data_IF_454274338949
#
_entry.id   IF_454274338949
#
_cell.length_a   1.000
_cell.length_b   1.000
_cell.length_c   1.000
_cell.angle_alpha   90.00
_cell.angle_beta   90.00
_cell.angle_gamma   90.00
#
_symmetry.space_group_name_H-M   'P 1'
#
loop_
_entity.id
_entity.type
_entity.pdbx_description
1 polymer ?
#
# COMPACT_ATOMS: atom_id res chain seq x y z
N UNK A 1 4.48 16.86 -4.71
CA UNK A 1 4.99 16.91 -3.42
C UNK A 1 4.44 15.58 -2.33
N UNK A 2 4.96 14.69 -1.68
CA UNK A 2 4.33 13.87 -1.10
C UNK A 2 4.01 14.63 0.71
N UNK A 3 2.58 14.12 1.20
CA UNK A 3 1.85 14.20 2.49
C UNK A 3 3.01 14.21 3.30
N UNK A 4 2.89 14.96 4.72
CA UNK A 4 3.75 14.73 5.54
C UNK A 4 3.06 14.26 6.39
N UNK A 5 2.51 12.77 6.23
CA UNK A 5 1.93 11.99 7.37
C UNK A 5 2.76 10.07 7.77
N UNK A 6 2.59 9.63 8.28
CA UNK A 6 2.97 8.15 8.53
C UNK A 6 1.62 7.22 8.09
N UNK A 7 2.24 6.62 7.34
CA UNK A 7 1.39 5.06 6.75
C UNK A 7 1.47 3.96 8.08
N UNK A 8 0.24 2.97 8.45
CA UNK A 8 0.31 1.91 8.86
C UNK A 8 -0.27 1.21 7.88
N UNK A 9 0.50 0.01 7.30
CA UNK A 9 0.16 -0.84 6.89
C UNK A 9 0.14 -2.05 7.53
N UNK A 10 -1.01 -2.92 7.89
CA UNK A 10 -1.22 -3.89 8.70
C UNK A 10 -2.03 -5.28 7.54
N UNK A 11 -1.19 -6.67 7.75
CA UNK A 11 -1.95 -7.78 7.81
C UNK A 11 -2.90 -8.33 9.03
N UNK A 12 -4.09 -7.93 9.05
CA UNK A 12 -5.07 -8.93 9.81
C UNK A 12 -5.78 -10.27 9.43
N UNK A 13 -5.84 -11.09 10.42
CA UNK A 13 -6.53 -12.17 10.41
C UNK A 13 -7.47 -12.86 11.44
N UNK A 14 -8.62 -13.31 10.96
CA UNK A 14 -9.70 -13.20 11.76
C UNK A 14 -9.92 -15.14 12.01
N UNK A 15 -10.30 -15.31 13.12
CA UNK A 15 -11.10 -16.83 13.29
C UNK A 15 -11.59 -17.41 12.26
N UNK A 16 -12.71 -16.77 11.22
CA UNK A 16 -13.54 -17.02 10.65
C UNK A 16 -12.88 -17.55 9.36
N UNK A 17 -13.74 -17.87 8.42
CA UNK A 17 -13.31 -18.64 7.47
C UNK A 17 -13.39 -17.38 5.81
N UNK A 18 -13.65 -16.33 6.27
CA UNK A 18 -13.91 -15.13 5.45
C UNK A 18 -13.37 -13.88 6.68
N UNK A 19 -13.48 -12.86 5.31
CA UNK A 19 -12.80 -11.56 5.71
C UNK A 19 -13.78 -10.56 6.17
N UNK A 20 -14.84 -10.57 5.78
CA UNK A 20 -16.05 -9.84 6.42
C UNK A 20 -16.11 -9.54 7.89
N UNK A 21 -16.23 -10.49 8.51
CA UNK A 21 -16.09 -10.33 10.37
C UNK A 21 -15.21 -9.57 10.81
N UNK A 22 -13.96 -9.22 10.47
CA UNK A 22 -12.93 -8.90 10.48
C UNK A 22 -12.94 -7.49 10.53
N UNK A 23 -13.76 -6.83 9.17
CA UNK A 23 -14.22 -5.61 8.89
C UNK A 23 -14.87 -4.95 9.54
N UNK A 24 -16.11 -5.63 10.07
CA UNK A 24 -17.17 -5.86 10.65
C UNK A 24 -16.80 -5.21 12.16
N UNK A 25 -15.76 -5.87 13.09
CA UNK A 25 -15.41 -5.92 13.66
C UNK A 25 -14.76 -4.46 14.74
N UNK A 26 -13.65 -4.01 13.09
CA UNK A 26 -12.87 -3.53 12.82
C UNK A 26 -13.70 -2.11 12.97
N UNK A 27 -14.75 -1.78 12.32
CA UNK A 27 -15.88 -0.70 12.34
C UNK A 27 -16.70 -0.30 13.16
N UNK A 28 -16.86 -1.37 14.06
CA UNK A 28 -17.12 -1.27 15.59
C UNK A 28 -16.29 -0.80 16.56
N UNK A 29 -15.04 -0.78 16.85
CA UNK A 29 -14.08 -0.49 17.65
C UNK A 29 -13.45 0.36 17.37
N UNK A 30 -12.34 -0.14 15.96
CA UNK A 30 -10.76 0.21 15.90
C UNK A 30 -10.90 1.78 14.89
N UNK A 31 -11.94 1.66 13.87
CA UNK A 31 -12.38 2.87 13.42
C UNK A 31 -13.02 3.98 14.11
N UNK A 32 -13.76 4.02 14.93
CA UNK A 32 -14.39 5.20 15.90
C UNK A 32 -13.03 5.30 16.57
N UNK A 33 -12.11 4.68 17.29
CA UNK A 33 -10.95 5.19 18.10
C UNK A 33 -10.11 5.28 17.35
N UNK A 34 -10.21 5.28 15.89
CA UNK A 34 -8.58 6.51 14.81
C UNK A 34 -9.43 7.99 15.40
N UNK A 35 -10.38 8.09 14.57
CA UNK A 35 -11.14 9.51 14.67
C UNK A 35 -11.27 10.01 15.82
N UNK A 36 -10.95 9.64 16.87
CA UNK A 36 -10.38 10.22 18.19
C UNK A 36 -9.24 10.52 18.51
N UNK A 37 -8.35 10.00 17.32
CA UNK A 37 -6.84 10.57 16.84
C UNK A 37 -6.90 11.26 15.83
N UNK A 38 -5.18 12.22 15.56
CA UNK A 38 -5.29 12.31 14.31
C UNK A 38 -4.33 11.20 13.04
N UNK A 39 -5.97 10.29 12.94
CA UNK A 39 -5.62 9.23 12.42
C UNK A 39 -7.48 8.82 11.59
N UNK A 40 -6.80 7.99 10.50
CA UNK A 40 -8.06 7.56 9.62
C UNK A 40 -7.64 5.88 8.59
N UNK A 41 -8.75 5.88 8.56
CA UNK A 41 -8.47 4.27 7.55
C UNK A 41 -8.19 4.84 6.50
N UNK A 42 -6.87 4.90 5.83
CA UNK A 42 -6.80 5.06 4.46
C UNK A 42 -7.43 4.01 3.03
N UNK A 43 -7.32 2.85 3.53
CA UNK A 43 -8.12 1.38 2.74
C UNK A 43 -8.13 0.57 3.66
N UNK A 44 -9.07 -0.17 3.47
CA UNK A 44 -9.11 -1.93 3.39
C UNK A 44 -9.28 -2.81 2.61
N UNK A 45 -8.56 -3.89 2.36
CA UNK A 45 -8.96 -4.19 0.87
C UNK A 45 -8.45 -6.08 1.66
N UNK A 46 -9.57 -7.00 0.85
CA UNK A 46 -9.47 -8.46 0.94
C UNK A 46 -8.80 -8.97 -0.14
N UNK A 47 -8.10 -10.17 -0.07
CA UNK A 47 -7.57 -10.56 -0.68
C UNK A 47 -8.08 -11.16 -2.11
N UNK A 48 -7.34 -11.49 -3.47
CA UNK A 48 -7.67 -12.17 -4.57
C UNK A 48 -6.59 -13.38 -4.61
N UNK A 49 -5.19 -12.86 -4.67
CA UNK A 49 -3.95 -13.65 -4.59
C UNK A 49 -2.68 -13.29 -3.67
N UNK A 50 -2.64 -14.38 -3.04
CA UNK A 50 -1.22 -13.77 -2.42
C UNK A 50 -1.47 -13.71 -0.54
N UNK A 51 -2.49 -13.56 -0.23
CA UNK A 51 -3.21 -13.84 1.29
C UNK A 51 -4.35 -14.38 1.72
N UNK A 52 -4.60 -15.00 2.95
CA UNK A 52 -5.78 -15.45 3.18
C UNK A 52 -7.48 -15.32 2.91
N UNK A 53 -7.91 -16.16 2.34
CA UNK A 53 -9.38 -15.71 2.49
C UNK A 53 -10.11 -14.75 3.95
N UNK A 54 -9.31 -15.54 5.16
CA UNK A 54 -9.87 -14.58 6.26
C UNK A 54 -8.88 -13.96 6.76
N UNK A 55 -8.40 -13.12 5.65
CA UNK A 55 -7.35 -12.06 5.93
C UNK A 55 -7.49 -10.60 5.56
N UNK A 56 -7.48 -9.55 5.74
CA UNK A 56 -7.76 -8.21 5.38
C UNK A 56 -6.25 -7.67 5.37
N UNK A 57 -5.94 -6.42 4.44
CA UNK A 57 -5.04 -5.82 4.46
C UNK A 57 -5.53 -4.07 4.94
N UNK A 58 -4.91 -3.96 6.16
CA UNK A 58 -5.86 -2.49 6.22
C UNK A 58 -4.60 -1.32 6.34
N UNK A 59 -4.61 -0.37 5.82
CA UNK A 59 -4.04 1.15 6.00
C UNK A 59 -4.49 1.94 6.46
N UNK A 60 -3.34 2.51 7.45
CA UNK A 60 -4.06 4.08 8.25
C UNK A 60 -3.14 5.10 8.09
N UNK A 61 -3.31 6.06 8.09
CA UNK A 61 -2.82 7.62 8.13
C UNK A 61 -2.95 8.59 9.28
N UNK A 62 -1.73 8.72 9.72
CA UNK A 62 -1.49 8.97 11.25
C UNK A 62 -0.73 10.42 10.79
N UNK A 63 -0.91 11.52 11.87
CA UNK A 63 -0.14 12.22 12.61
C UNK A 63 1.06 11.64 12.76
N UNK A 64 2.66 12.61 12.62
CA UNK A 64 4.05 12.75 12.62
C UNK A 64 4.07 11.92 14.19
N UNK A 65 3.37 12.74 14.89
CA UNK A 65 3.69 12.74 16.50
C UNK A 65 2.97 11.28 17.11
N UNK A 66 2.62 10.51 16.38
CA UNK A 66 1.83 9.35 16.42
C UNK A 66 2.60 7.98 16.33
N UNK A 67 1.98 6.79 17.26
CA UNK A 67 3.35 5.76 17.17
C UNK A 67 1.92 4.70 16.49
N UNK A 68 1.66 4.37 14.93
CA UNK A 68 0.79 3.70 15.17
C UNK A 68 0.55 2.08 15.40
N UNK A 69 1.87 1.82 15.88
CA UNK A 69 1.79 0.14 15.90
C UNK A 69 1.60 -0.26 17.47
N UNK A 70 1.77 1.13 18.46
CA UNK A 70 1.63 1.38 19.73
C UNK A 70 0.03 1.78 19.95
N UNK A 71 -0.19 2.06 19.67
CA UNK A 71 -1.81 3.21 19.20
C UNK A 71 -3.15 2.23 18.53
N UNK A 72 -2.85 1.53 17.91
CA UNK A 72 -3.65 1.16 16.99
C UNK A 72 -4.42 -0.41 17.94
N UNK A 73 -5.70 -0.14 18.31
CA UNK A 73 -6.01 -1.14 19.15
C UNK A 73 -7.02 -2.24 18.16
N UNK A 74 -6.95 -3.36 17.85
CA UNK A 74 -8.00 -4.13 17.57
C UNK A 74 -8.26 -4.72 18.33
N UNK A 75 -9.83 -5.73 18.12
CA UNK A 75 -10.41 -6.89 18.99
C UNK A 75 -9.33 -7.89 19.02
N UNK A 76 -9.49 -8.77 20.24
CA UNK A 76 -8.91 -9.58 20.91
C UNK A 76 -8.89 -10.78 19.99
N UNK A 77 -9.64 -10.59 19.20
CA UNK A 77 -9.63 -12.12 18.51
C UNK A 77 -8.90 -12.19 16.62
N UNK A 78 -8.74 -10.88 16.61
CA UNK A 78 -8.07 -10.29 15.31
C UNK A 78 -6.55 -9.85 15.50
N UNK A 79 -5.61 -11.43 14.76
CA UNK A 79 -3.82 -10.95 15.00
C UNK A 79 -3.84 -10.01 14.19
N UNK A 80 -2.64 -9.49 14.27
CA UNK A 80 -1.38 -9.10 13.56
C UNK A 80 -1.01 -9.98 12.92
N UNK A 81 -0.62 -10.35 11.60
CA UNK A 81 0.00 -11.20 11.14
C UNK A 81 1.52 -10.51 10.44
N UNK A 82 1.20 -9.08 10.11
CA UNK A 82 2.55 -8.69 9.39
C UNK A 82 2.12 -6.95 9.21
N UNK A 83 2.73 -6.49 9.88
CA UNK A 83 2.87 -4.85 9.99
C UNK A 83 4.12 -4.21 9.56
N UNK A 84 3.67 -3.05 9.08
CA UNK A 84 5.11 -1.73 8.59
C UNK A 84 4.35 -0.72 8.83
N UNK A 85 5.43 0.94 9.41
CA UNK A 85 5.46 1.95 9.31
C UNK A 85 6.01 2.14 8.33
N UNK A 86 5.19 3.37 7.23
CA UNK A 86 5.65 3.57 6.11
C UNK A 86 5.70 5.17 5.97
N UNK A 87 6.41 5.75 5.36
CA UNK A 87 6.01 7.73 4.95
C UNK A 87 6.00 7.21 3.62
N UNK A 88 5.31 8.52 2.91
CA UNK A 88 5.44 8.53 1.54
C UNK A 88 6.57 9.40 0.76
N UNK A 89 6.74 8.83 -0.07
CA UNK A 89 7.76 9.14 -1.17
C UNK A 89 7.31 10.46 -2.28
N UNK A 90 6.71 9.93 -3.04
CA UNK A 90 6.14 10.61 -4.25
C UNK A 90 4.42 11.05 -4.13
N UNK A 91 3.97 9.46 -3.90
CA UNK A 91 2.73 9.93 -3.91
C UNK A 91 2.50 8.97 -2.15
N UNK A 92 1.37 9.06 -1.57
CA UNK A 92 0.17 10.06 -2.23
C UNK A 92 0.31 11.72 -1.59
N UNK A 93 0.11 12.79 -2.62
CA UNK A 93 0.08 13.70 -1.92
C UNK A 93 -0.98 14.54 -1.46
N UNK A 94 -2.25 14.01 -1.31
CA UNK A 94 -3.47 13.99 -0.41
C UNK A 94 -3.88 13.13 0.40
N UNK A 95 -4.09 13.32 1.95
CA UNK A 95 -4.41 12.37 3.06
C UNK A 95 -5.81 12.27 2.44
N UNK A 96 -6.54 11.25 1.57
CA UNK A 96 -7.85 11.11 1.26
C UNK A 96 -7.96 9.64 1.52
N UNK A 97 -8.82 9.08 2.04
CA UNK A 97 -9.64 7.81 2.00
C UNK A 97 -9.92 7.23 0.41
N UNK A 98 -8.65 6.16 0.28
CA UNK A 98 -9.22 5.27 -0.65
C UNK A 98 -11.09 5.21 -0.58
N UNK A 99 -11.52 5.08 -2.15
CA UNK A 99 -13.19 4.72 -2.38
C UNK A 99 -13.28 4.38 -3.53
N UNK A 100 -12.47 4.16 -4.66
CA UNK A 100 -12.55 3.76 -5.86
C UNK A 100 -12.57 2.44 -6.05
N UNK A 101 -13.53 1.51 -6.60
CA UNK A 101 -13.77 0.10 -6.38
C UNK A 101 -12.00 0.01 -7.78
N UNK A 102 -11.93 -1.18 -7.75
CA UNK A 102 -11.43 -1.96 -8.36
C UNK A 102 -9.89 -2.96 -7.85
N UNK A 103 -9.00 -3.15 -8.76
CA UNK A 103 -8.01 -4.09 -8.32
C UNK A 103 -6.90 -3.12 -7.41
N UNK A 104 -6.71 -3.14 -6.50
CA UNK A 104 -5.17 -2.78 -5.94
C UNK A 104 -4.29 -3.80 -5.53
N UNK A 105 -2.97 -3.55 -6.79
CA UNK A 105 -1.72 -4.14 -6.39
C UNK A 105 -1.02 -3.57 -5.21
N UNK A 106 -1.00 -4.56 -3.77
CA UNK A 106 0.59 -3.99 -2.66
C UNK A 106 1.77 -4.60 -3.14
N UNK A 107 2.98 -4.16 -3.91
CA UNK A 107 4.06 -4.24 -4.43
C UNK A 107 5.35 -4.31 -3.01
N UNK A 108 5.44 -4.84 -2.34
CA UNK A 108 7.06 -4.71 -1.84
C UNK A 108 8.05 -4.55 -2.28
N UNK A 109 9.31 -3.84 -2.32
CA UNK A 109 10.40 -3.92 -2.60
C UNK A 109 11.40 -4.03 -1.38
N UNK A 110 12.43 -5.26 -1.69
CA UNK A 110 13.15 -4.83 -1.12
C UNK A 110 14.89 -4.31 -1.51
N UNK A 111 15.06 -3.21 -0.98
CA UNK A 111 16.02 -2.24 -1.48
C UNK A 111 17.09 -1.70 -0.57
N UNK A 112 18.48 -0.66 -1.18
CA UNK A 112 19.19 -0.39 -0.03
C UNK A 112 18.23 0.67 0.31
N UNK A 113 18.32 1.26 1.88
CA UNK A 113 17.65 2.62 2.11
C UNK A 113 18.39 3.92 1.91
N UNK A 114 19.42 3.96 1.09
CA UNK A 114 20.39 4.48 0.06
C UNK A 114 19.88 4.73 -0.80
N UNK A 115 19.32 3.84 -1.39
CA UNK A 115 18.72 3.91 -3.01
C UNK A 115 17.11 4.46 -3.07
N UNK A 116 16.76 4.68 -1.81
CA UNK A 116 15.06 4.89 -2.45
C UNK A 116 14.91 6.10 -2.29
N UNK A 117 15.59 7.44 -2.53
CA UNK A 117 15.41 8.54 -3.28
C UNK A 117 15.65 8.45 -4.82
N UNK A 118 16.44 7.65 -5.20
CA UNK A 118 16.80 7.56 -7.00
C UNK A 118 15.29 6.51 -7.19
N UNK A 119 15.14 5.44 -6.53
CA UNK A 119 13.74 4.72 -7.13
C UNK A 119 12.30 5.47 -6.61
N UNK A 120 12.72 6.28 -6.11
CA UNK A 120 11.34 7.32 -6.01
C UNK A 120 11.25 8.15 -7.36
N UNK A 121 12.24 8.70 -7.43
CA UNK A 121 12.54 9.89 -8.63
C UNK A 121 12.19 8.76 -9.95
N UNK A 122 12.68 7.82 -10.52
CA UNK A 122 12.47 6.35 -11.34
C UNK A 122 11.16 6.04 -11.55
N UNK A 123 10.54 6.17 -10.39
CA UNK A 123 9.29 6.10 -10.30
C UNK A 123 8.12 7.10 -10.88
N UNK A 124 8.94 8.33 -10.14
CA UNK A 124 7.86 9.14 -10.46
C UNK A 124 8.18 9.66 -12.13
N UNK A 125 9.14 9.64 -12.81
CA UNK A 125 9.45 9.69 -14.07
C UNK A 125 8.63 8.99 -15.45
N UNK A 126 8.55 7.45 -14.68
CA UNK A 126 7.97 6.19 -15.18
C UNK A 126 6.47 6.38 -15.31
N UNK A 127 6.07 7.39 -14.20
CA UNK A 127 4.07 7.47 -14.00
C UNK A 127 3.40 8.40 -14.77
N UNK A 128 4.29 9.27 -15.41
CA UNK A 128 3.58 10.82 -16.72
C UNK A 128 3.20 9.76 -17.74
N UNK A 129 4.09 8.75 -18.53
CA UNK A 129 3.47 7.71 -19.69
C UNK A 129 3.06 6.76 -19.33
N UNK A 130 3.13 5.93 -18.16
CA UNK A 130 2.44 4.71 -17.98
C UNK A 130 0.64 5.05 -17.37
N UNK A 131 0.57 6.15 -17.02
CA UNK A 131 -1.02 6.64 -16.47
C UNK A 131 -1.59 7.08 -17.75
N UNK A 132 -0.94 7.98 -18.68
CA UNK A 132 -0.99 8.53 -19.94
C UNK A 132 -1.44 7.61 -21.40
N UNK A 133 -0.86 5.96 -21.03
CA UNK A 133 -2.05 5.02 -21.87
C UNK A 133 -3.20 4.79 -21.65
N UNK A 134 -3.39 4.70 -23.01
CA UNK A 134 -5.35 4.32 -23.22
C UNK A 134 -5.01 2.39 -23.42
N UNK A 135 -3.88 1.74 -23.42
CA UNK A 135 -3.91 0.44 -23.74
C UNK A 135 -4.81 -0.33 -22.12
N UNK A 136 -4.26 0.17 -21.01
CA UNK A 136 -4.98 0.24 -19.47
C UNK A 136 -5.35 1.04 -18.63
N UNK A 137 -6.29 1.35 -17.97
CA UNK A 137 -6.43 1.58 -16.64
C UNK A 137 -5.78 1.31 -15.45
N UNK A 138 -4.45 2.46 -15.31
CA UNK A 138 -3.82 2.02 -13.99
C UNK A 138 -3.48 3.50 -13.73
N UNK A 139 -3.17 3.49 -11.90
CA UNK A 139 -3.39 4.85 -11.13
C UNK A 139 -2.09 4.26 -10.24
N UNK A 140 -0.70 4.80 -9.72
CA UNK A 140 0.01 4.62 -8.64
C UNK A 140 -0.87 5.61 -7.71
N UNK A 141 -1.06 4.95 -6.69
CA UNK A 141 -2.22 5.75 -5.51
C UNK A 141 -1.09 6.30 -4.26
N UNK A 142 0.29 5.39 -4.09
CA UNK A 142 1.15 5.65 -3.16
C UNK A 142 2.49 4.84 -3.06
N UNK A 143 4.10 5.25 -3.39
CA UNK A 143 4.89 4.71 -3.10
C UNK A 143 5.57 5.64 -1.84
N UNK A 144 5.78 4.34 -0.98
CA UNK A 144 6.21 4.49 0.33
C UNK A 144 7.69 3.81 0.89
N UNK A 145 8.46 4.56 1.53
CA UNK A 145 9.41 4.13 1.92
C UNK A 145 9.34 3.63 3.79
N UNK A 146 9.73 2.89 4.27
CA UNK A 146 9.87 1.93 5.95
C UNK A 146 10.35 3.20 6.66
N UNK A 147 9.38 3.20 7.88
CA UNK A 147 9.96 4.82 8.45
C UNK A 147 11.48 4.47 9.05
N UNK A 148 11.52 3.61 9.52
CA UNK A 148 13.23 3.28 10.05
C UNK A 148 13.53 2.91 8.88
N UNK A 149 14.63 3.65 8.68
CA UNK A 149 16.02 3.63 7.71
C UNK A 149 17.75 3.28 8.29
N UNK A 150 17.06 2.70 9.64
CA UNK A 150 18.66 2.74 10.47
C UNK A 150 19.66 1.68 9.90
N UNK A 151 19.01 0.49 9.09
CA UNK A 151 19.62 -0.46 8.66
C UNK A 151 20.16 0.30 7.44
N UNK A 152 20.55 -0.96 6.99
CA UNK A 152 21.39 -0.89 5.13
C UNK A 152 20.32 -1.14 4.34
N UNK A 153 19.19 -2.24 4.31
CA UNK A 153 18.23 -2.46 4.11
C UNK A 153 16.52 -1.91 4.15
N UNK A 154 16.35 -2.15 3.42
CA UNK A 154 14.90 -1.55 4.20
C UNK A 154 13.74 -1.59 2.79
N UNK A 155 12.37 -1.68 2.90
CA UNK A 155 11.57 -2.16 2.27
C UNK A 155 10.56 -0.90 1.81
N UNK A 156 10.57 -0.56 0.39
CA UNK A 156 9.42 0.39 0.07
C UNK A 156 8.08 -0.63 -0.36
N UNK A 157 7.00 0.20 -0.47
CA UNK A 157 5.78 -0.74 -0.95
C UNK A 157 5.20 0.97 -1.90
N UNK A 158 5.05 0.08 -3.00
CA UNK A 158 3.89 0.74 -4.33
C UNK A 158 2.69 0.22 -4.06
N UNK A 159 1.57 0.97 -3.80
CA UNK A 159 0.10 0.45 -4.35
C UNK A 159 -0.37 1.03 -5.46
N UNK A 160 -0.71 0.36 -6.22
CA UNK A 160 -1.06 0.51 -7.44
C UNK A 160 -2.77 -0.22 -7.76
N UNK A 161 -3.34 1.32 -8.25
CA UNK A 161 -4.76 0.66 -8.60
C UNK A 161 -5.19 0.08 -9.87
N UNK A 162 -5.89 -0.23 -10.72
CA UNK A 162 -6.12 -0.63 -11.73
C UNK A 162 -7.65 -1.27 -12.00
N UNK A 163 -8.42 -0.97 -12.81
CA UNK A 163 -9.60 -1.26 -13.09
C UNK A 163 -10.46 -2.43 -13.14
N UNK A 164 -9.23 -3.64 -13.57
CA UNK A 164 -9.01 -5.29 -13.16
C UNK A 164 -7.95 -6.05 -13.39
N UNK A 165 -8.14 -6.71 -13.51
CA UNK A 165 -7.13 -8.39 -14.03
C UNK A 165 -6.11 -7.60 -15.08
N UNK A 166 -7.43 -7.68 -16.01
CA UNK A 166 -6.96 -7.28 -17.92
C UNK A 166 -5.99 -6.64 -17.92
N UNK A 167 -6.22 -4.91 -17.26
CA UNK A 167 -5.50 -3.98 -17.22
C UNK A 167 -4.19 -3.94 -16.40
N UNK A 168 -4.28 -4.56 -15.41
CA UNK A 168 -3.12 -5.13 -14.90
C UNK A 168 -2.19 -6.16 -15.11
N UNK A 169 -2.82 -7.02 -16.36
CA UNK A 169 -1.82 -8.04 -16.85
C UNK A 169 -1.35 -7.49 -18.00
N UNK A 170 -1.94 -6.21 -18.77
CA UNK A 170 -1.46 -5.37 -20.38
C UNK A 170 -0.27 -4.55 -19.97
N UNK A 171 -0.70 -3.66 -18.23
CA UNK A 171 0.62 -2.90 -17.89
C UNK A 171 2.13 -3.46 -17.49
N UNK A 172 2.13 -5.11 -17.63
CA UNK A 172 3.15 -5.48 -17.43
C UNK A 172 3.90 -6.04 -18.74
N UNK A 173 3.57 -5.34 -20.01
CA UNK A 173 4.13 -4.71 -21.26
C UNK A 173 4.08 -3.24 -21.19
N UNK A 174 5.11 -2.56 -20.28
CA UNK A 174 4.79 -1.20 -20.41
C UNK A 174 5.51 -0.30 -22.09
N UNK A 175 5.25 0.91 -21.83
CA UNK A 175 5.21 1.52 -23.23
C UNK A 175 6.76 1.53 -23.31
N UNK A 176 7.62 1.54 -24.17
CA UNK A 176 9.00 1.52 -24.05
C UNK A 176 9.75 3.04 -23.44
N UNK A 177 9.32 3.65 -23.54
CA UNK A 177 9.91 5.05 -22.88
C UNK A 177 9.39 4.80 -21.42
N UNK A 178 8.80 4.16 -20.89
CA UNK A 178 8.83 3.90 -19.45
C UNK A 178 9.74 2.40 -18.93
N UNK A 179 10.29 1.82 -19.90
CA UNK A 179 10.74 0.65 -19.75
C UNK A 179 12.63 0.57 -19.09
N UNK A 180 13.25 2.07 -19.84
CA UNK A 180 14.34 2.10 -19.24
C UNK A 180 14.46 2.51 -17.67
N UNK A 181 13.22 3.29 -17.19
CA UNK A 181 13.32 3.55 -15.34
C UNK A 181 13.06 2.30 -14.97
N UNK A 182 11.62 1.19 -15.61
CA UNK A 182 11.82 0.28 -14.71
C UNK A 182 12.52 -0.84 -14.98
N UNK A 183 13.37 -0.57 -15.93
CA UNK A 183 15.09 -1.71 -15.55
C UNK A 183 15.95 -1.14 -14.67
N UNK A 184 16.24 0.23 -14.57
CA UNK A 184 16.81 0.90 -13.53
C UNK A 184 16.36 0.31 -12.49
N UNK A 185 15.05 0.88 -11.59
CA UNK A 185 14.26 0.43 -10.72
C UNK A 185 14.70 -1.13 -10.07
N UNK A 186 14.13 -1.91 -11.29
CA UNK A 186 14.85 -2.99 -10.68
C UNK A 186 16.19 -3.69 -10.47
N UNK A 187 16.71 -2.90 -11.05
CA UNK A 187 18.39 -3.29 -10.81
C UNK A 187 18.71 -2.76 -9.22
N UNK A 188 18.36 -1.76 -8.88
CA UNK A 188 18.20 -1.07 -7.56
C UNK A 188 17.28 -2.23 -6.16
N UNK A 189 16.69 -3.53 -7.00
CA UNK A 189 15.70 -3.83 -5.96
C UNK A 189 16.32 -5.63 -5.75
N UNK A 190 16.24 -6.05 -5.03
CA UNK A 190 16.67 -7.08 -4.32
C UNK A 190 15.74 -8.42 -4.52
N UNK A 191 14.25 -8.13 -4.35
CA UNK A 191 13.60 -8.94 -3.89
C UNK A 191 12.08 -8.43 -4.06
N UNK A 192 10.79 -8.73 -4.75
CA UNK A 192 9.96 -8.03 -4.76
C UNK A 192 8.55 -9.38 -4.49
N UNK A 193 7.54 -9.15 -3.53
CA UNK A 193 6.61 -9.52 -3.21
C UNK A 193 5.16 -8.98 -3.81
N UNK A 194 3.78 -9.58 -4.00
CA UNK A 194 2.80 -8.86 -4.59
C UNK A 194 1.60 -8.97 -4.18
N UNK A 195 0.51 -8.74 -3.95
CA UNK A 195 -0.42 -8.97 -2.69
C UNK A 195 -1.82 -8.53 -4.27
N UNK A 196 -2.35 -9.07 -4.56
CA UNK A 196 -3.55 -8.85 -5.40
C UNK A 196 -5.10 -8.78 -4.63
N UNK A 197 -5.58 -7.52 -4.38
CA UNK A 197 -6.25 -7.21 -3.57
C UNK A 197 -7.57 -6.52 -4.36
N UNK A 198 -8.90 -6.75 -3.44
CA UNK A 198 -10.03 -5.09 -3.92
C UNK A 198 -10.17 -4.57 -2.29
N UNK A 199 -10.60 -3.20 -2.96
CA UNK A 199 -10.57 -2.62 -1.64
C UNK A 199 -12.52 -2.70 -1.11
N UNK A 200 -12.54 -2.67 0.34
CA UNK A 200 -13.51 -3.44 0.80
C UNK A 200 -13.98 -1.58 0.77
N UNK A 201 -15.36 -1.49 0.10
CA UNK A 201 -16.23 -0.53 0.22
C UNK A 201 -17.18 -0.60 1.62
N UNK A 202 -16.82 0.89 2.14
CA UNK A 202 -17.91 1.13 3.57
C UNK A 202 -19.12 1.61 3.33
#
# INVERSE_FOLDING_TARGET
>A
MAIERTFHWARLKGPQRNWQPIFEQIGQTTLPALEERDAHLWGAFHGLFGIGSNEIIMVTSWGLDHDPVAELTLPDNIERVEEIVLVPTVRPARDQQLTRPGLYVFRFFDVRNADVEEIAELSHTAWTTFEDTSEYAAEPQGLFCQKDRSSERGVMLLLTWYDGLNSWQTSRRPHPDATANFRRRHELTFGTIAYATRLIES
#
